data_IF_241068231446
#
_entry.id   IF_241068231446
#
_cell.length_a   1.000
_cell.length_b   1.000
_cell.length_c   1.000
_cell.angle_alpha   90.00
_cell.angle_beta   90.00
_cell.angle_gamma   90.00
#
_symmetry.space_group_name_H-M   'P 1'
#
loop_
_entity.id
_entity.type
_entity.pdbx_description
1 polymer ?
#
# COMPACT_ATOMS: atom_id res chain seq x y z
N UNK A 1 5.61 7.88 10.83
CA UNK A 1 5.43 7.30 9.22
C UNK A 1 4.49 7.83 8.16
N UNK A 2 3.87 6.66 8.62
CA UNK A 2 3.05 6.65 6.99
C UNK A 2 0.98 7.28 7.15
N UNK A 3 0.99 7.10 8.86
CA UNK A 3 0.13 7.89 9.12
C UNK A 3 -0.04 9.16 8.78
N UNK A 4 0.85 9.90 9.34
CA UNK A 4 1.02 11.43 9.31
C UNK A 4 1.31 12.16 7.97
N UNK A 5 1.95 11.22 7.11
CA UNK A 5 2.18 11.80 5.22
C UNK A 5 0.71 12.14 4.66
N UNK A 6 -0.36 11.18 5.48
CA UNK A 6 -1.36 11.27 4.80
C UNK A 6 -2.57 13.00 5.39
N UNK A 7 -1.62 13.61 6.52
CA UNK A 7 -2.40 14.84 7.10
C UNK A 7 -1.90 15.96 6.14
N UNK A 8 -0.91 15.68 5.24
CA UNK A 8 -0.38 16.66 4.62
C UNK A 8 -1.11 17.19 3.35
N UNK A 9 -1.94 16.34 2.75
CA UNK A 9 -2.19 16.59 1.03
C UNK A 9 -1.47 16.02 0.58
N UNK A 10 -0.22 15.34 0.58
CA UNK A 10 1.18 14.96 -0.04
C UNK A 10 0.65 13.86 -0.95
N UNK A 11 -0.42 14.17 -2.01
CA UNK A 11 -0.39 13.02 -2.96
C UNK A 11 0.71 12.43 -3.94
N UNK A 12 1.63 13.04 -3.68
CA UNK A 12 3.03 12.26 -4.03
C UNK A 12 3.73 11.38 -3.33
N UNK A 13 3.94 11.51 -1.49
CA UNK A 13 4.39 10.79 -0.73
C UNK A 13 3.46 9.59 -0.82
N UNK A 14 2.13 10.43 -0.68
CA UNK A 14 1.11 8.47 -0.71
C UNK A 14 1.23 8.07 -1.73
N UNK A 15 1.45 8.13 -3.13
CA UNK A 15 1.47 7.14 -3.90
C UNK A 15 3.09 6.63 -4.01
N UNK A 16 3.89 7.73 -3.66
CA UNK A 16 5.38 7.01 -3.76
C UNK A 16 5.27 5.16 -2.25
N UNK A 17 4.72 6.12 -1.16
CA UNK A 17 4.79 4.95 0.09
C UNK A 17 3.53 3.97 -0.69
N UNK A 18 2.79 3.75 -1.77
CA UNK A 18 1.88 2.47 -2.07
C UNK A 18 2.85 2.10 -3.09
N UNK A 19 4.11 2.54 -3.62
CA UNK A 19 4.50 1.95 -4.98
C UNK A 19 5.52 0.84 -3.95
N UNK A 20 5.74 1.44 -2.83
CA UNK A 20 7.09 0.70 -1.86
C UNK A 20 5.89 -0.41 -1.02
N UNK A 21 4.48 -0.04 -0.67
CA UNK A 21 3.98 -1.18 0.01
C UNK A 21 3.30 -2.76 -1.17
N UNK A 22 3.00 -2.33 -2.15
CA UNK A 22 2.59 -2.68 -2.87
C UNK A 22 4.13 -3.82 -3.32
N UNK A 23 4.92 -3.65 -3.85
CA UNK A 23 6.03 -4.45 -3.78
C UNK A 23 6.92 -4.83 -2.45
N UNK A 24 6.18 -4.74 -1.27
CA UNK A 24 6.37 -5.56 -0.30
C UNK A 24 5.27 -6.72 -0.21
N UNK A 25 4.12 -6.43 -0.72
CA UNK A 25 2.62 -7.53 -0.40
C UNK A 25 3.57 -8.41 -1.32
N UNK A 26 3.82 -7.95 -2.53
CA UNK A 26 4.44 -8.95 -3.61
C UNK A 26 5.48 -10.12 -3.26
N UNK A 27 6.42 -9.24 -2.70
CA UNK A 27 7.40 -9.92 -1.83
C UNK A 27 7.26 -10.94 -0.68
N UNK A 28 6.21 -10.44 -0.27
CA UNK A 28 5.58 -11.84 0.89
C UNK A 28 4.55 -13.09 0.37
N UNK A 29 3.64 -12.66 -0.97
CA UNK A 29 2.98 -13.93 -1.38
C UNK A 29 4.60 -14.66 -1.92
N UNK A 30 5.44 -14.66 -2.76
CA UNK A 30 6.45 -15.20 -3.25
C UNK A 30 7.06 -16.04 -2.01
N UNK A 31 7.33 -15.13 -1.07
CA UNK A 31 7.47 -16.35 0.26
C UNK A 31 6.84 -16.83 0.93
N UNK A 32 5.44 -17.08 0.43
CA UNK A 32 4.33 -17.79 1.14
C UNK A 32 4.06 -17.46 2.41
N UNK A 33 4.52 -16.03 2.80
CA UNK A 33 3.92 -15.47 4.08
C UNK A 33 2.34 -14.93 4.03
N UNK A 34 1.95 -14.64 2.61
CA UNK A 34 0.61 -14.35 2.87
C UNK A 34 0.14 -15.11 1.63
N UNK A 35 -1.58 -15.28 1.66
CA UNK A 35 -2.02 -15.74 0.42
C UNK A 35 -2.28 -14.94 -0.92
N UNK A 36 -2.35 -15.15 -1.69
CA UNK A 36 -2.41 -14.01 -3.26
C UNK A 36 -3.34 -13.03 -2.95
N UNK A 37 -4.63 -13.76 -2.73
CA UNK A 37 -6.23 -13.08 -2.09
C UNK A 37 -5.72 -12.12 -1.05
N UNK A 38 -5.07 -12.22 -0.10
CA UNK A 38 -4.61 -11.72 0.92
C UNK A 38 -3.64 -10.42 0.62
N UNK A 39 -2.85 -10.30 -0.17
CA UNK A 39 -1.92 -9.30 -1.04
C UNK A 39 -2.85 -8.27 -1.83
N UNK A 40 -3.93 -9.42 -2.44
CA UNK A 40 -4.67 -8.03 -3.63
C UNK A 40 -5.87 -7.56 -2.56
N UNK A 41 -6.20 -7.58 -1.92
CA UNK A 41 -7.13 -7.26 -0.45
C UNK A 41 -6.48 -6.21 0.17
N UNK A 42 -5.27 -6.13 0.45
CA UNK A 42 -4.57 -5.40 1.09
C UNK A 42 -4.04 -4.28 0.14
N UNK A 43 -3.31 -4.44 -1.46
CA UNK A 43 -3.65 -3.40 -2.07
C UNK A 43 -4.51 -2.57 -2.56
N UNK A 44 -5.47 -3.26 -2.65
CA UNK A 44 -7.14 -2.70 -2.78
C UNK A 44 -7.23 -1.47 -1.53
N UNK A 45 -7.45 -1.96 -0.35
CA UNK A 45 -7.56 -1.26 0.30
C UNK A 45 -6.71 -0.05 0.91
N UNK A 46 -5.72 -0.06 0.03
CA UNK A 46 -4.42 0.68 0.39
C UNK A 46 -4.21 2.19 -0.82
N UNK A 47 -4.68 1.29 -2.01
CA UNK A 47 -5.18 2.09 -3.25
C UNK A 47 -6.16 3.18 -3.09
N UNK A 48 -7.44 2.94 -2.32
CA UNK A 48 -8.58 3.30 -1.75
C UNK A 48 -8.47 4.37 -0.55
N UNK A 49 -7.39 4.06 -0.16
CA UNK A 49 -6.86 5.36 0.61
C UNK A 49 -5.98 6.74 0.24
N UNK A 50 -5.14 5.97 -0.66
CA UNK A 50 -4.01 6.84 -1.48
C UNK A 50 -4.98 7.67 -2.32
N UNK A 51 -6.54 7.32 -2.83
CA UNK A 51 -7.28 7.77 -3.82
C UNK A 51 -8.19 8.99 -3.20
N UNK A 52 -8.42 8.86 -1.87
CA UNK A 52 -9.40 9.79 -0.96
C UNK A 52 -8.58 10.83 -0.46
N UNK A 53 -7.48 10.41 -1.07
CA UNK A 53 -6.39 12.05 0.01
C UNK A 53 -6.22 12.63 -2.06
#
# INVERSE_FOLDING_TARGET
AAREAAATGDKAKAAEALKVATKKLDKAVSKGVIHKNQAANKKSAIAKKVSSI
#
